data_IF_010295823784
#
_entry.id   IF_010295823784
#
_cell.length_a   1.000
_cell.length_b   1.000
_cell.length_c   1.000
_cell.angle_alpha   90.00
_cell.angle_beta   90.00
_cell.angle_gamma   90.00
#
_symmetry.space_group_name_H-M   'P 1'
#
loop_
_entity.id
_entity.type
_entity.pdbx_description
1 polymer ?
#
# COMPACT_ATOMS: atom_id res chain seq x y z
N UNK A 1 11.42 32.40 34.34
CA UNK A 1 11.55 32.70 33.00
C UNK A 1 11.29 32.16 31.95
N UNK A 2 9.88 32.76 31.85
CA UNK A 2 8.52 32.12 30.77
C UNK A 2 8.50 32.69 29.90
N UNK A 3 8.85 32.38 28.57
CA UNK A 3 8.81 32.70 27.36
C UNK A 3 7.47 32.32 26.80
N UNK A 4 6.70 33.84 26.59
CA UNK A 4 5.19 33.52 25.60
C UNK A 4 5.55 33.38 24.28
N UNK A 5 5.37 32.60 23.51
CA UNK A 5 5.14 32.73 22.20
C UNK A 5 4.04 33.32 21.88
N UNK A 6 3.90 34.56 21.25
CA UNK A 6 2.38 35.30 20.27
C UNK A 6 2.24 34.87 18.89
N UNK A 7 1.38 34.07 18.86
CA UNK A 7 0.88 33.76 17.39
C UNK A 7 0.34 35.05 16.87
N UNK A 8 0.86 35.76 15.68
CA UNK A 8 0.36 36.74 14.93
C UNK A 8 -1.20 35.90 13.76
N UNK A 9 -2.24 36.48 14.34
CA UNK A 9 -3.24 36.25 13.11
C UNK A 9 -2.98 37.15 11.91
N UNK A 10 -3.25 36.63 10.58
CA UNK A 10 -2.98 37.61 9.15
C UNK A 10 -4.35 37.61 8.66
N UNK A 11 -5.14 38.33 8.94
CA UNK A 11 -6.47 38.47 8.38
C UNK A 11 -7.02 37.79 7.05
N UNK A 12 -8.94 37.78 7.38
CA UNK A 12 -9.46 38.36 6.11
C UNK A 12 -9.31 39.51 5.09
N UNK A 13 -9.48 39.05 3.31
CA UNK A 13 -10.96 38.65 2.82
C UNK A 13 -10.61 39.16 1.32
N UNK A 14 -10.99 38.10 0.95
CA UNK A 14 -12.15 38.47 -0.02
C UNK A 14 -13.07 37.28 -0.45
N UNK A 15 -14.59 37.42 -0.56
CA UNK A 15 -15.42 36.53 -1.47
C UNK A 15 -15.24 36.89 -2.95
N UNK A 16 -15.74 35.75 -3.99
CA UNK A 16 -16.77 34.94 -4.23
C UNK A 16 -17.14 34.78 -5.48
N UNK A 17 -18.00 33.38 -6.02
CA UNK A 17 -18.59 32.66 -7.22
C UNK A 17 -17.88 32.12 -8.11
N UNK A 18 -18.77 30.88 -8.62
CA UNK A 18 -18.69 30.44 -9.87
C UNK A 18 -18.57 28.76 -10.10
N UNK A 19 -19.93 28.17 -9.50
CA UNK A 19 -19.45 26.72 -9.81
C UNK A 19 -20.30 26.62 -11.28
N UNK A 20 -18.98 25.80 -12.48
CA UNK A 20 -19.38 24.73 -13.11
C UNK A 20 -18.74 23.48 -12.97
N UNK A 21 -19.36 22.72 -13.10
CA UNK A 21 -19.49 21.26 -12.70
C UNK A 21 -18.71 21.42 -14.22
N UNK A 22 -17.57 20.68 -14.66
CA UNK A 22 -17.27 19.97 -16.02
C UNK A 22 -16.05 18.47 -15.70
N UNK A 23 -16.91 17.82 -16.37
CA UNK A 23 -16.50 16.33 -16.38
C UNK A 23 -15.20 16.08 -16.68
N UNK A 24 -14.25 15.34 -16.04
CA UNK A 24 -13.42 14.45 -16.62
C UNK A 24 -13.56 13.69 -16.97
N UNK A 25 -14.09 13.22 -18.50
CA UNK A 25 -13.54 12.55 -19.21
C UNK A 25 -13.07 11.52 -19.51
N UNK A 26 -12.39 11.10 -18.85
CA UNK A 26 -11.40 9.63 -19.25
C UNK A 26 -11.91 8.81 -20.30
N UNK A 27 -10.73 9.64 -21.49
CA UNK A 27 -10.58 9.03 -22.57
C UNK A 27 -9.99 7.42 -22.30
N UNK A 28 -10.06 6.38 -23.00
CA UNK A 28 -9.88 5.41 -22.82
C UNK A 28 -9.02 4.80 -23.83
N UNK A 29 -7.84 5.91 -24.26
CA UNK A 29 -7.23 5.48 -25.68
C UNK A 29 -5.82 4.44 -24.93
N UNK A 30 -5.37 3.55 -25.69
CA UNK A 30 -4.73 2.09 -25.42
C UNK A 30 -3.24 2.19 -25.14
N UNK A 31 -2.86 4.01 -24.81
CA UNK A 31 -0.99 3.89 -24.97
C UNK A 31 -1.20 5.29 -23.61
N UNK A 32 -1.51 4.72 -22.74
CA UNK A 32 -0.49 5.03 -21.22
C UNK A 32 0.22 4.14 -21.03
N UNK A 33 2.03 5.00 -20.49
CA UNK A 33 2.94 4.70 -20.34
C UNK A 33 2.96 3.54 -19.30
N UNK A 34 3.26 2.15 -19.32
CA UNK A 34 3.29 1.15 -18.57
C UNK A 34 4.07 1.44 -17.24
N UNK A 35 3.69 2.31 -16.28
CA UNK A 35 4.71 2.75 -15.50
C UNK A 35 4.96 1.65 -14.57
N UNK A 36 6.37 1.55 -14.06
CA UNK A 36 7.16 0.19 -13.39
C UNK A 36 6.16 -0.69 -12.63
N UNK A 37 6.63 -1.42 -13.85
CA UNK A 37 6.11 -3.12 -13.36
C UNK A 37 7.11 -3.80 -11.95
N UNK A 38 6.13 -3.95 -10.92
CA UNK A 38 6.73 -4.63 -9.60
C UNK A 38 6.76 -6.02 -10.04
N UNK A 39 8.22 -6.63 -10.25
CA UNK A 39 8.62 -7.72 -10.52
C UNK A 39 9.11 -8.44 -9.46
N UNK A 40 8.83 -9.60 -8.85
CA UNK A 40 8.89 -10.56 -8.05
C UNK A 40 9.76 -11.59 -8.18
N UNK A 41 10.51 -12.18 -7.19
CA UNK A 41 11.38 -13.43 -7.19
C UNK A 41 10.60 -14.07 -5.84
N UNK A 42 10.22 -15.14 -5.92
CA UNK A 42 9.08 -16.47 -5.68
C UNK A 42 7.24 -16.67 -5.87
N UNK A 43 7.49 -18.06 -6.48
CA UNK A 43 6.04 -18.68 -6.64
C UNK A 43 5.59 -17.82 -8.03
N UNK A 44 6.07 -17.29 -8.65
CA UNK A 44 5.56 -17.12 -10.07
C UNK A 44 4.39 -15.97 -10.61
N UNK A 45 4.66 -15.62 -9.71
CA UNK A 45 3.58 -14.11 -9.70
C UNK A 45 3.88 -12.87 -9.90
N UNK A 46 3.59 -12.32 -10.92
CA UNK A 46 4.18 -10.64 -11.36
C UNK A 46 2.76 -9.91 -10.99
N UNK A 47 2.60 -8.89 -10.34
CA UNK A 47 1.52 -8.30 -10.32
C UNK A 47 1.62 -6.75 -11.08
N UNK A 48 1.03 -6.50 -12.38
CA UNK A 48 1.26 -5.51 -12.19
C UNK A 48 0.58 -4.07 -12.00
N UNK A 49 0.47 -2.99 -11.56
CA UNK A 49 -0.31 -2.25 -11.15
C UNK A 49 -0.25 -0.81 -12.03
N UNK A 50 -0.97 -0.56 -12.80
CA UNK A 50 -1.05 0.98 -13.54
C UNK A 50 -0.48 1.80 -12.41
N UNK A 51 0.18 2.54 -13.35
CA UNK A 51 0.52 4.08 -12.18
C UNK A 51 -0.29 4.88 -11.73
N UNK A 52 0.00 5.27 -10.53
CA UNK A 52 -1.34 5.66 -9.67
C UNK A 52 -0.79 6.61 -8.69
N UNK A 53 -1.26 7.22 -7.95
CA UNK A 53 -1.06 8.35 -6.68
C UNK A 53 -1.24 8.25 -5.52
N UNK A 54 -1.24 6.44 -5.15
CA UNK A 54 -1.11 5.88 -3.37
C UNK A 54 0.18 7.04 -3.34
N UNK A 55 0.16 7.24 -2.02
CA UNK A 55 1.06 8.01 -1.00
C UNK A 55 2.01 7.21 -0.88
N UNK A 56 1.87 5.57 -0.51
CA UNK A 56 2.59 4.49 -0.17
C UNK A 56 3.43 4.09 -1.32
N UNK A 57 2.91 3.59 -2.45
CA UNK A 57 3.34 2.59 -3.25
C UNK A 57 3.74 3.29 -5.10
N UNK A 58 2.80 4.56 -5.23
CA UNK A 58 2.36 5.15 -6.34
C UNK A 58 2.90 6.30 -6.86
N UNK A 59 3.76 5.34 -8.12
CA UNK A 59 5.21 6.01 -8.56
C UNK A 59 4.74 7.24 -9.32
N UNK A 60 3.22 8.02 -9.17
CA UNK A 60 2.98 8.88 -9.73
C UNK A 60 2.70 10.59 -8.66
N UNK A 61 3.12 9.93 -7.86
CA UNK A 61 2.76 11.04 -6.18
C UNK A 61 4.05 11.15 -5.82
N UNK A 62 4.45 13.02 -6.76
CA UNK A 62 5.52 13.90 -6.19
C UNK A 62 6.42 13.40 -4.93
N UNK A 63 4.71 13.41 -3.72
CA UNK A 63 5.19 13.53 -2.40
C UNK A 63 5.25 12.16 -1.59
N UNK A 64 5.27 11.06 -2.26
CA UNK A 64 5.02 9.25 -1.84
C UNK A 64 6.07 8.90 -1.05
N UNK A 65 6.22 7.80 -0.58
CA UNK A 65 7.30 7.30 -0.46
C UNK A 65 8.06 6.50 -1.37
N UNK A 66 6.86 5.95 -2.50
CA UNK A 66 7.52 5.25 -3.85
C UNK A 66 7.85 3.40 -2.88
N UNK A 67 7.19 3.08 -2.38
CA UNK A 67 7.84 1.71 -2.19
C UNK A 67 7.72 0.48 -3.25
N UNK A 68 9.04 0.21 -3.27
CA UNK A 68 8.55 -1.29 -4.02
C UNK A 68 8.46 -2.59 -3.24
N UNK A 69 7.21 -2.97 -3.49
CA UNK A 69 6.66 -4.24 -2.76
C UNK A 69 7.09 -5.52 -3.36
N UNK A 70 7.59 -6.36 -2.67
CA UNK A 70 7.49 -7.87 -2.94
C UNK A 70 6.12 -8.83 -3.02
N UNK A 71 5.39 -9.81 -3.59
CA UNK A 71 4.64 -10.56 -3.11
C UNK A 71 4.98 -11.69 -3.20
N UNK A 72 4.63 -12.47 -2.50
CA UNK A 72 4.96 -13.69 -2.48
C UNK A 72 4.08 -14.82 -2.03
N UNK A 73 3.15 -15.30 -2.68
CA UNK A 73 1.66 -16.36 -1.72
C UNK A 73 1.29 -14.83 -1.12
N UNK A 74 0.83 -15.35 0.39
CA UNK A 74 -0.06 -14.83 1.24
C UNK A 74 0.90 -13.31 2.43
N UNK A 75 2.28 -13.59 1.50
CA UNK A 75 2.87 -12.27 2.36
C UNK A 75 3.38 -11.42 1.35
N UNK A 76 4.11 -9.98 1.43
CA UNK A 76 4.50 -9.10 0.70
C UNK A 76 5.42 -7.97 1.76
N UNK A 77 6.80 -8.16 1.21
CA UNK A 77 7.80 -7.01 1.59
C UNK A 77 8.27 -6.00 0.98
N UNK A 78 9.09 -5.20 1.74
CA UNK A 78 9.72 -4.22 0.79
C UNK A 78 10.89 -3.48 1.71
N UNK A 79 11.93 -2.80 0.85
CA UNK A 79 12.68 -2.63 1.57
C UNK A 79 13.09 -1.18 0.82
N UNK A 80 13.93 -0.21 1.97
CA UNK A 80 14.48 1.29 1.64
C UNK A 80 14.93 1.50 2.83
N UNK A 81 15.31 2.65 2.34
CA UNK A 81 16.09 3.67 3.30
C UNK A 81 14.84 5.01 3.60
N UNK A 82 14.65 5.36 4.63
CA UNK A 82 13.86 6.50 4.50
C UNK A 82 14.32 7.99 4.75
N UNK A 83 14.54 8.43 3.45
CA UNK A 83 15.32 10.12 3.68
C UNK A 83 14.69 10.92 4.35
N UNK A 84 15.13 11.94 4.95
CA UNK A 84 14.97 12.87 5.39
C UNK A 84 13.56 14.01 5.28
N UNK A 85 12.70 13.77 4.48
CA UNK A 85 12.02 14.16 4.31
C UNK A 85 10.80 13.70 5.52
N UNK A 86 11.08 12.40 5.95
CA UNK A 86 10.21 11.90 6.49
C UNK A 86 9.93 11.60 8.21
N UNK A 87 11.18 13.13 8.15
CA UNK A 87 11.32 13.18 9.58
C UNK A 87 10.30 13.20 10.56
N UNK A 88 10.48 12.55 12.06
CA UNK A 88 9.51 13.03 12.27
C UNK A 88 10.06 13.84 13.84
N UNK A 89 10.90 12.68 14.26
CA UNK A 89 12.32 13.63 15.24
C UNK A 89 13.42 13.90 14.99
N UNK A 90 14.34 14.60 15.30
CA UNK A 90 15.68 14.68 14.66
C UNK A 90 16.31 13.14 14.65
N UNK A 91 16.64 13.14 13.55
CA UNK A 91 17.33 11.48 12.56
C UNK A 91 16.42 10.60 12.79
N UNK A 92 15.11 10.63 13.45
CA UNK A 92 14.40 9.22 13.31
C UNK A 92 13.14 9.63 12.51
N UNK A 93 12.52 8.11 11.67
CA UNK A 93 11.52 8.77 11.01
C UNK A 93 10.21 8.97 11.65
N UNK A 94 9.22 9.46 11.03
CA UNK A 94 8.17 9.69 12.21
C UNK A 94 7.06 8.23 11.68
N UNK A 95 6.79 8.08 13.34
CA UNK A 95 5.56 7.15 13.63
C UNK A 95 4.72 6.55 12.78
N UNK A 96 4.11 7.94 11.92
CA UNK A 96 2.70 7.72 10.74
C UNK A 96 3.55 7.35 9.51
N UNK A 97 4.95 7.12 9.16
CA UNK A 97 5.57 6.73 8.09
C UNK A 97 5.71 4.99 8.43
N UNK A 98 6.03 4.50 9.03
CA UNK A 98 6.13 3.31 9.75
C UNK A 98 4.63 2.62 9.68
N UNK A 99 3.57 3.53 10.40
CA UNK A 99 2.52 2.44 10.04
C UNK A 99 1.90 2.81 8.66
N UNK A 100 2.67 3.51 7.87
CA UNK A 100 1.82 3.90 6.24
C UNK A 100 2.65 2.13 5.66
N UNK A 101 3.70 2.32 5.81
CA UNK A 101 4.82 1.34 5.26
C UNK A 101 3.95 -0.32 5.83
N UNK A 102 3.62 -0.46 7.51
CA UNK A 102 3.01 -1.62 7.71
C UNK A 102 1.69 -1.80 7.14
N UNK A 103 0.81 -0.86 7.04
CA UNK A 103 -0.33 -1.05 6.26
C UNK A 103 -0.51 -1.35 4.78
N UNK A 104 0.66 -1.13 4.15
CA UNK A 104 1.00 -1.14 2.46
C UNK A 104 1.53 -2.83 2.37
N UNK A 105 2.48 -3.31 3.34
CA UNK A 105 2.86 -4.57 3.22
C UNK A 105 1.90 -5.63 3.32
N UNK A 106 1.01 -5.26 4.60
CA UNK A 106 -0.02 -5.71 5.12
C UNK A 106 -1.23 -5.95 4.22
N UNK A 107 -1.64 -5.20 3.56
CA UNK A 107 -2.68 -4.95 2.61
C UNK A 107 -2.40 -5.49 1.06
N UNK A 108 -1.25 -5.06 0.48
CA UNK A 108 -0.74 -6.03 -0.48
C UNK A 108 -0.28 -7.54 -0.14
N UNK A 109 -0.62 -8.08 1.07
CA UNK A 109 -0.31 -9.44 0.96
C UNK A 109 -1.34 -10.21 1.16
N UNK A 110 -2.53 -9.74 0.61
CA UNK A 110 -3.74 -9.96 0.17
C UNK A 110 -3.86 -10.32 -1.00
N UNK A 111 -3.17 -9.55 -2.44
CA UNK A 111 -3.13 -9.36 -3.34
C UNK A 111 -3.25 -10.45 -4.22
N UNK A 112 -2.61 -11.74 -4.11
CA UNK A 112 -2.36 -13.19 -4.60
C UNK A 112 -4.01 -13.45 -4.23
N UNK A 113 -4.85 -13.42 -2.80
CA UNK A 113 -6.26 -14.02 -2.63
C UNK A 113 -7.44 -13.03 -3.65
N UNK A 114 -6.86 -11.84 -4.59
CA UNK A 114 -7.65 -11.12 -5.34
C UNK A 114 -8.29 -10.22 -4.40
N UNK A 115 -7.69 -10.22 -2.80
CA UNK A 115 -8.79 -9.24 -1.58
C UNK A 115 -8.10 -7.67 -2.03
N UNK A 116 -9.19 -6.98 -2.35
CA UNK A 116 -8.97 -5.10 -2.22
C UNK A 116 -10.14 -4.91 -0.79
N UNK A 117 -8.82 -4.56 0.25
CA UNK A 117 -9.57 -4.61 1.56
C UNK A 117 -9.31 -3.28 2.06
N UNK A 118 -10.16 -2.42 2.56
CA UNK A 118 -10.07 -1.67 3.38
C UNK A 118 -9.47 -1.73 4.54
N UNK A 119 -8.79 -0.97 5.20
CA UNK A 119 -8.56 -1.30 6.64
C UNK A 119 -9.64 -0.91 7.67
N UNK A 120 -10.15 -1.92 8.52
CA UNK A 120 -10.73 -1.64 9.53
C UNK A 120 -10.16 -0.98 10.63
N UNK A 121 -8.90 -1.83 11.13
CA UNK A 121 -8.51 -1.61 12.46
C UNK A 121 -6.76 -2.08 12.06
N UNK A 122 -6.20 -1.10 12.78
CA UNK A 122 -4.42 -1.48 12.78
C UNK A 122 -4.07 -1.44 14.52
N UNK A 123 -3.49 -1.76 14.86
CA UNK A 123 -2.54 -1.87 16.06
C UNK A 123 -1.00 -2.35 15.79
N UNK A 124 -0.28 -0.73 16.17
CA UNK A 124 1.27 -1.19 15.73
C UNK A 124 2.18 -0.89 17.04
N UNK A 125 2.97 -1.92 17.36
CA UNK A 125 3.62 -1.45 18.83
C UNK A 125 5.47 -1.08 17.92
N UNK A 126 5.53 0.09 18.57
CA UNK A 126 7.38 1.05 17.70
C UNK A 126 8.09 -0.10 19.24
N UNK A 127 9.11 -0.77 18.74
CA UNK A 127 10.21 -1.75 19.66
C UNK A 127 11.37 -0.68 19.74
N UNK A 128 11.30 0.06 18.35
CA UNK A 128 12.98 0.73 18.19
C UNK A 128 12.57 1.70 17.52
N UNK A 129 13.26 2.58 18.05
CA UNK A 129 13.25 4.17 16.91
C UNK A 129 14.43 3.63 15.33
N UNK A 130 13.15 4.25 14.26
CA UNK A 130 13.44 3.59 12.90
C UNK A 130 14.83 5.19 11.91
N UNK A 131 16.57 4.95 12.15
CA UNK A 131 16.85 5.84 12.05
C UNK A 131 16.57 6.33 10.10
N UNK A 132 16.37 7.51 10.19
CA UNK A 132 16.74 7.84 8.76
C UNK A 132 17.92 7.65 7.98
N UNK A 133 18.16 7.24 6.81
CA UNK A 133 19.39 7.08 5.96
C UNK A 133 19.77 5.58 6.25
N UNK A 134 18.98 4.61 7.29
CA UNK A 134 19.33 3.63 7.55
C UNK A 134 18.12 2.19 6.93
N UNK A 135 18.75 1.68 5.93
CA UNK A 135 18.06 0.64 5.58
C UNK A 135 16.94 -0.03 6.35
N UNK A 136 16.08 -0.48 6.06
CA UNK A 136 14.84 -1.35 6.85
C UNK A 136 14.55 -1.89 5.72
N UNK A 137 13.63 -3.34 6.32
CA UNK A 137 12.85 -4.41 5.27
C UNK A 137 11.48 -4.41 6.19
N UNK A 138 10.49 -3.97 5.35
CA UNK A 138 9.17 -4.40 6.14
C UNK A 138 8.15 -5.20 5.97
N UNK A 139 7.82 -5.95 6.21
CA UNK A 139 7.28 -7.35 6.39
C UNK A 139 5.53 -7.74 6.72
N UNK A 140 4.81 -8.13 5.70
CA UNK A 140 3.27 -8.46 6.08
C UNK A 140 3.05 -9.69 5.12
N UNK A 141 1.87 -10.09 6.00
CA UNK A 141 1.48 -11.21 5.74
C UNK A 141 0.16 -12.14 6.11
N UNK A 142 -0.90 -12.72 5.40
CA UNK A 142 -2.37 -13.33 5.99
C UNK A 142 -1.96 -14.20 7.36
N UNK A 143 -2.38 -13.97 8.33
CA UNK A 143 -2.97 -14.97 9.26
C UNK A 143 -3.95 -15.27 10.06
N UNK A 144 -5.25 -14.93 9.13
CA UNK A 144 -6.80 -15.78 8.61
C UNK A 144 -7.01 -15.11 7.59
N UNK A 145 -8.20 -15.63 7.50
CA UNK A 145 -9.18 -15.31 6.74
C UNK A 145 -10.51 -15.39 7.42
N UNK A 146 -11.64 -14.80 7.68
CA UNK A 146 -13.49 -15.12 7.70
C UNK A 146 -14.13 -14.29 7.08
N UNK A 147 -14.81 -14.58 6.25
CA UNK A 147 -15.75 -14.40 5.34
C UNK A 147 -14.81 -13.09 5.02
N UNK A 148 -15.75 -11.78 4.75
CA UNK A 148 -14.88 -10.60 4.63
C UNK A 148 -13.86 -9.80 5.55
N UNK A 149 -13.55 -10.33 6.43
CA UNK A 149 -12.54 -10.23 7.13
C UNK A 149 -11.01 -10.76 7.16
N UNK A 150 -10.21 -10.32 7.26
CA UNK A 150 -8.96 -10.43 6.68
C UNK A 150 -7.96 -10.10 7.36
N UNK A 151 -7.46 -10.90 8.75
CA UNK A 151 -6.35 -10.39 9.32
C UNK A 151 -4.94 -11.00 9.04
N UNK A 152 -4.17 -9.58 9.35
CA UNK A 152 -2.57 -10.02 9.00
C UNK A 152 -1.89 -9.31 10.11
N UNK A 153 -0.40 -9.74 9.84
CA UNK A 153 0.39 -9.32 10.83
C UNK A 153 1.10 -8.35 9.83
N UNK A 154 2.22 -8.02 10.55
CA UNK A 154 3.83 -7.48 10.11
C UNK A 154 4.27 -6.65 10.67
N UNK A 155 5.81 -6.77 10.16
CA UNK A 155 6.74 -6.40 11.12
C UNK A 155 7.97 -5.17 10.39
N UNK A 156 8.53 -4.41 10.61
CA UNK A 156 9.73 -3.39 10.01
C UNK A 156 11.07 -4.45 11.01
N UNK A 157 11.86 -4.85 10.39
CA UNK A 157 12.90 -5.37 10.65
C UNK A 157 14.25 -4.42 10.27
N UNK A 158 15.35 -4.27 11.27
CA UNK A 158 16.68 -4.16 10.52
C UNK A 158 17.16 -5.32 9.72
N UNK A 159 17.48 -4.86 8.47
CA UNK A 159 18.13 -6.14 7.33
C UNK A 159 19.79 -6.58 8.36
N UNK A 160 20.07 -5.47 8.75
CA UNK A 160 21.82 -6.22 9.04
C UNK A 160 21.93 -6.76 10.21
N UNK A 161 21.15 -5.98 11.28
CA UNK A 161 21.07 -7.16 13.22
C UNK A 161 19.89 -7.91 13.05
N UNK A 162 19.01 -8.34 11.99
CA UNK A 162 17.65 -8.49 12.19
C UNK A 162 16.89 -8.33 13.65
N UNK A 163 16.69 -6.73 14.16
CA UNK A 163 16.38 -6.50 14.77
C UNK A 163 15.23 -5.33 14.73
N UNK A 164 13.96 -6.60 15.17
CA UNK A 164 12.30 -6.07 15.04
C UNK A 164 12.66 -4.44 15.83
N UNK A 165 12.20 -3.52 14.72
CA UNK A 165 11.67 -2.04 14.57
C UNK A 165 10.55 -1.68 15.46
N UNK A 166 9.62 -2.56 14.71
CA UNK A 166 8.00 -2.37 14.98
C UNK A 166 6.78 -4.05 14.83
N UNK A 167 6.22 -3.85 15.05
CA UNK A 167 5.07 -4.82 14.72
C UNK A 167 3.63 -4.28 14.34
N UNK A 168 3.14 -5.07 13.96
CA UNK A 168 1.53 -4.72 13.39
C UNK A 168 0.35 -6.07 13.74
N UNK A 169 -0.26 -5.32 13.93
CA UNK A 169 -1.62 -6.53 13.66
C UNK A 169 -2.74 -5.80 12.81
N UNK A 170 -3.23 -6.07 12.03
CA UNK A 170 -4.20 -5.33 11.19
C UNK A 170 -5.69 -6.12 10.53
N UNK A 171 -6.97 -5.81 10.73
CA UNK A 171 -8.00 -6.41 10.08
C UNK A 171 -8.14 -5.55 8.88
N UNK A 172 -8.67 -6.03 7.54
CA UNK A 172 -8.69 -5.78 6.44
C UNK A 172 -10.56 -5.66 6.26
N UNK A 173 -11.32 -5.05 5.65
CA UNK A 173 -12.62 -5.50 5.07
C UNK A 173 -12.67 -5.87 3.55
N UNK A 174 -12.36 -7.14 3.29
CA UNK A 174 -12.70 -7.38 1.47
C UNK A 174 -13.75 -6.27 0.66
N UNK A 175 -13.83 -5.89 -0.46
CA UNK A 175 -14.67 -5.01 -1.10
C UNK A 175 -15.55 -6.17 -1.63
N UNK A 176 -17.07 -5.64 -1.67
CA UNK A 176 -17.97 -6.90 -2.22
C UNK A 176 -17.42 -6.92 -4.05
N UNK A 177 -18.11 -7.76 -4.30
CA UNK A 177 -17.63 -8.69 -5.39
C UNK A 177 -17.59 -7.35 -6.80
N UNK A 178 -18.60 -6.45 -6.77
CA UNK A 178 -18.68 -5.29 -7.91
C UNK A 178 -17.68 -4.10 -7.40
N UNK A 179 -17.57 -3.87 -6.28
CA UNK A 179 -16.34 -2.54 -5.97
C UNK A 179 -14.84 -3.24 -6.12
N UNK A 180 -14.87 -4.89 -5.84
CA UNK A 180 -13.41 -5.43 -6.39
C UNK A 180 -13.26 -5.44 -8.06
N UNK A 181 -14.19 -5.59 -9.03
CA UNK A 181 -14.53 -5.59 -10.66
C UNK A 181 -13.98 -4.25 -10.58
N UNK A 182 -14.91 -3.18 -10.30
CA UNK A 182 -14.48 -1.59 -10.35
C UNK A 182 -12.54 -1.52 -10.02
N UNK A 183 -12.67 -1.48 -9.22
CA UNK A 183 -10.82 -1.64 -8.51
C UNK A 183 -9.95 -2.21 -9.50
N UNK A 184 -10.16 -3.47 -9.75
CA UNK A 184 -9.26 -4.22 -11.14
C UNK A 184 -9.40 -3.22 -11.85
N UNK A 185 -10.24 -3.06 -12.44
CA UNK A 185 -10.46 -2.10 -14.08
C UNK A 185 -9.94 -1.03 -13.58
N UNK A 186 -9.85 -0.46 -12.68
CA UNK A 186 -9.37 0.98 -12.47
C UNK A 186 -7.64 0.93 -12.63
N UNK A 187 -7.28 0.32 -12.05
CA UNK A 187 -5.39 -0.15 -11.85
C UNK A 187 -5.19 -0.84 -12.47
N UNK A 188 -5.92 -1.17 -13.51
CA UNK A 188 -5.29 -2.47 -14.35
C UNK A 188 -4.59 -3.70 -13.70
N UNK A 189 -4.82 -4.00 -12.65
CA UNK A 189 -4.04 -4.98 -12.02
C UNK A 189 -4.57 -6.56 -12.77
N UNK A 190 -3.11 -6.51 -12.71
CA UNK A 190 -2.80 -8.35 -13.40
C UNK A 190 -1.68 -9.04 -12.70
N UNK A 191 -2.46 -10.00 -12.19
CA UNK A 191 -1.72 -11.28 -11.79
C UNK A 191 -1.03 -11.98 -13.13
N UNK A 192 -0.09 -11.79 -13.89
CA UNK A 192 0.89 -12.51 -14.56
C UNK A 192 1.72 -13.74 -14.29
N UNK A 193 1.64 -15.33 -14.63
CA UNK A 193 2.31 -16.11 -14.48
C UNK A 193 3.93 -15.83 -14.78
N UNK A 194 4.86 -16.51 -14.59
CA UNK A 194 5.92 -15.91 -14.56
C UNK A 194 6.41 -16.05 -16.53
N UNK A 195 5.59 -16.93 -16.86
CA UNK A 195 4.97 -17.51 -18.39
C UNK A 195 4.93 -16.76 -18.91
N UNK A 196 3.88 -15.17 -18.91
CA UNK A 196 3.62 -14.33 -19.61
C UNK A 196 2.52 -14.54 -19.58
N UNK A 197 1.52 -15.77 -19.31
CA UNK A 197 0.15 -16.00 -19.56
C UNK A 197 -0.60 -15.47 -18.27
N UNK A 198 -1.89 -14.49 -18.61
CA UNK A 198 -2.76 -14.33 -17.57
C UNK A 198 -3.18 -15.74 -16.61
N UNK A 199 -2.90 -15.46 -15.62
CA UNK A 199 -3.68 -16.30 -14.92
C UNK A 199 -5.04 -16.79 -14.53
N UNK A 200 -5.24 -17.79 -15.24
CA UNK A 200 -6.79 -18.02 -15.97
C UNK A 200 -7.66 -18.40 -14.24
N UNK A 201 -8.33 -17.37 -13.49
CA UNK A 201 -8.97 -18.11 -12.69
C UNK A 201 -10.38 -18.79 -12.88
N UNK A 202 -9.44 -20.05 -13.23
CA UNK A 202 -10.47 -21.17 -13.71
C UNK A 202 -11.77 -21.54 -12.41
N UNK A 203 -12.96 -21.54 -12.75
CA UNK A 203 -13.61 -21.58 -11.80
C UNK A 203 -14.52 -23.01 -12.15
N UNK A 204 -14.02 -23.66 -11.09
CA UNK A 204 -14.71 -25.00 -11.12
C UNK A 204 -15.94 -25.27 -10.58
N UNK A 205 -16.49 -24.76 -11.19
CA UNK A 205 -18.40 -25.10 -11.17
C UNK A 205 -18.31 -26.84 -11.53
N UNK A 206 -18.14 -27.70 -10.03
CA UNK A 206 -18.21 -28.83 -9.98
C UNK A 206 -19.67 -29.68 -10.59
N UNK A 207 -19.20 -30.10 -11.87
CA UNK A 207 -20.58 -31.03 -12.86
C UNK A 207 -20.24 -32.65 -11.65
N UNK A 208 -21.60 -32.56 -11.08
CA UNK A 208 -22.38 -34.00 -11.04
C UNK A 208 -21.32 -35.14 -11.68
N UNK A 209 -21.23 -36.10 -11.56
CA UNK A 209 -21.20 -37.46 -12.52
C UNK A 209 -22.52 -38.02 -11.47
N UNK A 210 -24.00 -38.69 -12.59
CA UNK A 210 -24.64 -39.12 -12.39
C UNK A 210 -25.09 -40.72 -11.64
#
# INVERSE_FOLDING_TARGET
>A
MTSEVRIVPRGTSDTVDGARRNGVRVDSTRDAPVGRSVAIAGEGLTIEVAPHRCFACGALNEHGIHLELHVDGDRCWTELALPERFQGWDGIAHGGVICTILDEVMAWSLAATDNWGLTARMAVEFKRPVQLGVPIRGEGWVSATRRRLVDTAGRIVDPATGDVLATATATYVAAGAERKRELQARYRFRLTSNDGRAATGDTAAGANPG
#
